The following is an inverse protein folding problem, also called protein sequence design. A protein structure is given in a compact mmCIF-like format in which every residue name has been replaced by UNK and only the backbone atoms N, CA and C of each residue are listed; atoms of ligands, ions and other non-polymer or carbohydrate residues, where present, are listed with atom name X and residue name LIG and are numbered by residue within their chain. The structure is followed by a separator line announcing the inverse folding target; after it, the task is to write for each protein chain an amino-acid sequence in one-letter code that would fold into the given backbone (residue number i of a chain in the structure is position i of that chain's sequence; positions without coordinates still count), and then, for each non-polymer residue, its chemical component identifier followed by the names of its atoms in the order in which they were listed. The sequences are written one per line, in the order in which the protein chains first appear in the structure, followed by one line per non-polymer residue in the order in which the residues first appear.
data_IF_622387089831
#
_entry.id   IF_622387089831
#
_cell.length_a   1.000
_cell.length_b   1.000
_cell.length_c   1.000
_cell.angle_alpha   90.00
_cell.angle_beta   90.00
_cell.angle_gamma   90.00
#
_symmetry.space_group_name_H-M   'P 1'
#
loop_
_entity.id
_entity.type
_entity.pdbx_description
1 polymer ?
#
# COMPACT_ATOMS: atom_id res chain seq x y z
N UNK A 1 16.74 8.94 3.05
CA UNK A 1 15.29 8.99 3.89
C UNK A 1 14.48 7.74 2.81
N UNK A 2 14.09 7.21 4.19
CA UNK A 2 13.50 5.64 3.70
C UNK A 2 11.97 6.19 2.40
N UNK A 3 11.52 7.30 3.07
CA UNK A 3 10.39 7.77 2.04
C UNK A 3 10.33 8.45 0.85
N UNK A 4 11.49 9.10 0.43
CA UNK A 4 11.77 9.40 -0.88
C UNK A 4 12.24 8.66 -1.83
N UNK A 5 12.98 7.70 -1.26
CA UNK A 5 13.25 6.30 -2.37
C UNK A 5 11.87 5.49 -2.15
N UNK A 6 10.98 5.42 -1.49
CA UNK A 6 9.77 4.58 -1.75
C UNK A 6 8.70 5.85 -3.02
N UNK A 7 9.22 6.88 -2.55
CA UNK A 7 8.21 7.37 -3.46
C UNK A 7 9.28 7.48 -5.23
N UNK A 8 9.92 7.22 -5.19
CA UNK A 8 11.19 7.53 -6.22
C UNK A 8 10.28 6.32 -7.66
N UNK A 9 10.40 5.12 -6.58
CA UNK A 9 10.09 3.99 -7.07
C UNK A 9 8.72 3.90 -7.74
N UNK A 10 7.95 4.52 -6.74
CA UNK A 10 6.38 4.74 -7.19
C UNK A 10 5.87 5.15 -8.33
N UNK A 11 6.79 6.52 -8.10
CA UNK A 11 6.82 7.05 -9.90
C UNK A 11 7.76 6.79 -10.76
N UNK A 12 7.97 6.18 -10.05
CA UNK A 12 8.99 5.17 -11.92
C UNK A 12 8.26 4.23 -12.33
N UNK A 13 7.32 3.68 -11.52
CA UNK A 13 6.23 2.55 -12.18
C UNK A 13 5.04 2.86 -12.04
N UNK A 14 4.58 4.89 -12.26
CA UNK A 14 3.29 5.05 -12.21
C UNK A 14 2.83 4.74 -11.19
N UNK A 15 2.58 4.55 -10.09
CA UNK A 15 1.55 3.65 -9.32
C UNK A 15 1.42 5.27 -8.22
N UNK A 16 2.13 5.99 -8.18
CA UNK A 16 1.94 7.52 -7.93
C UNK A 16 1.09 7.57 -7.66
N UNK A 17 -0.11 7.96 -8.66
CA UNK A 17 -1.01 8.68 -8.27
C UNK A 17 -2.32 7.69 -7.76
N UNK A 18 -2.38 6.14 -8.31
CA UNK A 18 -2.99 5.24 -7.50
C UNK A 18 -2.72 5.49 -5.81
N UNK A 19 -1.41 5.45 -5.43
CA UNK A 19 -1.33 5.79 -3.88
C UNK A 19 -1.53 6.92 -3.34
N UNK A 20 -1.72 8.47 -4.13
CA UNK A 20 -2.34 9.58 -3.67
C UNK A 20 -3.70 9.65 -3.54
N UNK A 21 -4.25 8.77 -5.00
CA UNK A 21 -5.58 8.81 -4.27
C UNK A 21 -5.95 8.33 -3.23
N UNK A 22 -5.31 6.83 -2.76
CA UNK A 22 -5.59 6.48 -1.63
C UNK A 22 -5.52 7.45 -0.19
N UNK A 23 -4.19 7.90 -0.32
CA UNK A 23 -4.24 8.82 0.56
C UNK A 23 -5.48 10.20 0.92
N UNK A 24 -5.46 10.61 -0.24
CA UNK A 24 -6.48 11.78 -0.28
C UNK A 24 -7.80 11.31 0.76
N UNK A 25 -8.33 10.48 -0.10
CA UNK A 25 -9.82 9.53 0.50
C UNK A 25 -9.44 9.12 1.62
N UNK A 26 -8.41 8.62 2.41
CA UNK A 26 -8.49 8.30 4.18
C UNK A 26 -7.77 9.49 4.63
N UNK A 27 -7.55 10.50 4.09
CA UNK A 27 -6.72 11.59 5.08
C UNK A 27 -5.68 11.16 5.33
N UNK A 28 -4.90 10.72 5.07
CA UNK A 28 -3.23 10.27 5.61
C UNK A 28 -2.09 10.88 4.94
N UNK A 29 -1.40 10.76 4.70
CA UNK A 29 0.26 11.39 4.06
C UNK A 29 0.70 10.42 3.23
N UNK A 30 1.29 9.88 2.29
CA UNK A 30 2.49 9.37 1.54
C UNK A 30 3.54 9.13 2.89
N UNK A 31 4.16 9.98 3.34
CA UNK A 31 5.13 9.75 4.19
C UNK A 31 4.95 8.74 5.61
N UNK A 32 3.11 9.32 5.96
CA UNK A 32 2.82 8.27 6.48
C UNK A 32 2.67 6.27 6.32
N UNK A 33 1.92 6.31 4.95
CA UNK A 33 1.70 5.44 4.47
C UNK A 33 3.37 4.86 4.44
N UNK A 34 4.57 5.52 3.75
CA UNK A 34 5.45 4.98 3.41
C UNK A 34 6.34 4.73 4.69
N UNK A 35 5.88 5.12 5.71
CA UNK A 35 6.84 5.40 7.40
C UNK A 35 6.19 3.77 7.48
N UNK A 36 6.55 3.94 9.05
CA UNK A 36 6.63 2.67 10.06
C UNK A 36 5.40 2.97 11.25
N UNK A 37 4.42 4.70 11.30
CA UNK A 37 3.00 4.89 11.58
C UNK A 37 2.82 3.82 12.13
N UNK A 38 2.00 3.56 13.22
CA UNK A 38 1.42 2.43 13.75
C UNK A 38 -0.33 2.87 13.99
N UNK A 39 -1.08 3.90 13.40
CA UNK A 39 -1.95 4.00 14.12
C UNK A 39 -3.14 3.15 13.07
N UNK A 40 -4.28 3.05 13.30
CA UNK A 40 -5.17 1.90 12.93
C UNK A 40 -5.38 2.53 11.69
N UNK A 41 -5.89 3.87 11.37
CA UNK A 41 -5.78 4.57 10.06
C UNK A 41 -4.60 4.38 9.27
N UNK A 42 -3.55 4.93 9.40
CA UNK A 42 -2.40 4.45 8.80
C UNK A 42 -1.87 3.32 8.12
N UNK A 43 -2.52 2.23 9.16
CA UNK A 43 -2.37 0.64 8.47
C UNK A 43 -3.18 0.29 7.72
N UNK A 44 -4.55 0.91 7.88
CA UNK A 44 -5.42 0.34 6.83
C UNK A 44 -5.23 0.80 5.79
N UNK A 45 -4.71 2.31 5.56
CA UNK A 45 -4.34 2.80 4.05
C UNK A 45 -3.14 2.17 3.30
N UNK A 46 -2.14 2.00 4.52
CA UNK A 46 -0.98 1.21 3.90
C UNK A 46 -1.79 -0.12 3.30
N UNK A 47 -2.29 -1.21 3.97
CA UNK A 47 -3.29 -1.81 3.61
C UNK A 47 -3.78 -2.12 2.22
N UNK A 48 -4.65 -0.65 2.30
CA UNK A 48 -5.57 -1.26 0.44
C UNK A 48 -4.19 -0.47 -0.26
N UNK A 49 -3.42 0.06 0.05
CA UNK A 49 -2.28 0.78 -1.01
C UNK A 49 -1.78 -0.74 -1.92
N UNK A 50 -1.13 -1.70 -0.59
CA UNK A 50 -0.70 -3.09 -1.30
C UNK A 50 -1.53 -3.94 -1.83
N UNK A 51 -2.49 -3.93 -1.82
CA UNK A 51 -3.67 -4.51 -2.12
C UNK A 51 -3.65 -4.08 -3.83
N UNK A 52 -4.33 -2.45 -3.29
CA UNK A 52 -4.53 -1.89 -5.01
C UNK A 52 -3.34 -2.07 -5.90
N UNK A 53 -2.08 -2.23 -5.75
CA UNK A 53 -1.11 -2.75 -6.50
C UNK A 53 -0.92 -3.59 -6.72
N UNK A 54 -0.95 -5.14 -5.72
CA UNK A 54 -1.24 -6.24 -6.20
C UNK A 54 -2.43 -6.39 -7.37
N UNK A 55 -3.28 -5.49 -7.41
CA UNK A 55 -4.41 -5.82 -7.91
C UNK A 55 -4.30 -4.93 -8.90
N UNK A 56 -3.63 -4.30 -9.53
CA UNK A 56 -3.30 -3.37 -10.36
C UNK A 56 -3.70 -3.85 -12.18
N UNK A 57 -4.59 -2.71 -12.63
CA UNK A 57 -4.96 -3.48 -13.90
C UNK A 57 -4.18 -4.02 -15.31
N UNK A 58 -3.15 -3.28 -15.29
CA UNK A 58 -2.61 -3.27 -16.46
C UNK A 58 -1.30 -4.15 -16.23
N UNK A 59 -1.01 -4.56 -14.92
CA UNK A 59 0.07 -5.74 -14.11
C UNK A 59 -0.08 -6.01 -13.13
N UNK A 60 0.11 -7.03 -13.07
CA UNK A 60 -0.18 -7.98 -11.61
C UNK A 60 1.62 -7.53 -11.15
N UNK A 61 1.61 -7.38 -9.43
CA UNK A 61 2.69 -7.13 -9.24
C UNK A 61 2.40 -8.15 -7.36
N UNK A 62 4.25 -8.81 -7.83
CA UNK A 62 3.63 -10.15 -6.78
C UNK A 62 4.33 -9.46 -5.50
N UNK A 63 3.56 -10.17 -4.10
CA UNK A 63 4.74 -10.03 -2.84
C UNK A 63 5.67 -9.25 -2.48
N UNK A 64 6.90 -9.92 -3.12
CA UNK A 64 8.20 -9.87 -3.30
C UNK A 64 8.36 -8.69 -3.63
N UNK A 65 8.03 -8.04 -4.86
CA UNK A 65 7.71 -6.77 -5.66
C UNK A 65 7.71 -5.81 -4.91
N UNK A 66 6.11 -5.90 -4.39
CA UNK A 66 5.74 -4.92 -3.34
C UNK A 66 6.24 -4.99 -2.41
N UNK A 67 6.96 -5.60 -1.73
CA UNK A 67 7.63 -5.58 -0.49
C UNK A 67 9.23 -5.07 -0.70
N UNK A 68 9.65 -4.98 -1.99
CA UNK A 68 11.29 -4.11 -2.31
C UNK A 68 10.46 -3.06 -2.30
N UNK A 69 9.57 -2.38 -2.89
CA UNK A 69 8.83 -0.94 -3.36
C UNK A 69 8.85 -0.19 -1.69
N UNK A 70 8.08 -0.68 -1.01
CA UNK A 70 8.14 -0.32 0.20
C UNK A 70 9.37 -0.87 1.45
N UNK A 71 10.08 -1.26 1.13
CA UNK A 71 11.21 -1.74 2.32
C UNK A 71 10.59 -2.20 3.27
N UNK A 72 9.83 -3.36 2.78
CA UNK A 72 9.13 -4.09 4.03
C UNK A 72 9.02 -5.47 3.41
N UNK A 73 9.03 -6.41 4.66
CA UNK A 73 8.88 -7.74 4.36
C UNK A 73 7.97 -8.51 3.89
N UNK A 74 7.88 -9.43 2.44
CA UNK A 74 6.81 -9.68 1.88
C UNK A 74 5.84 -10.80 2.81
N UNK A 75 6.29 -11.07 4.05
CA UNK A 75 5.05 -11.98 4.87
C UNK A 75 4.23 -10.21 5.37
N UNK A 76 4.55 -9.24 5.72
CA UNK A 76 4.32 -8.54 6.51
C UNK A 76 3.37 -7.46 5.13
N UNK A 77 3.57 -8.00 3.95
CA UNK A 77 2.56 -7.28 2.59
C UNK A 77 1.95 -8.10 2.30
N UNK A 78 1.84 -9.83 2.92
CA UNK A 78 0.70 -10.74 2.65
C UNK A 78 -0.08 -10.32 3.40
N UNK A 79 -0.03 -10.17 5.01
CA UNK A 79 -0.79 -10.28 5.96
C UNK A 79 -1.54 -8.87 5.80
N UNK A 80 -0.66 -7.90 5.50
CA UNK A 80 -1.79 -6.62 5.16
C UNK A 80 -2.38 -6.76 3.96
N UNK A 81 -2.39 -7.40 3.14
CA UNK A 81 -3.50 -7.96 1.60
C UNK A 81 -4.45 -8.84 2.35
N UNK A 82 -4.21 -9.53 3.00
CA UNK A 82 -5.37 -10.31 3.66
C UNK A 82 -5.88 -9.51 4.71
N UNK A 83 -5.45 -9.03 5.16
CA UNK A 83 -6.48 -8.19 6.54
C UNK A 83 -7.44 -7.22 5.49
N UNK A 84 -6.82 -6.33 4.54
CA UNK A 84 -7.64 -5.47 4.03
C UNK A 84 -8.52 -6.43 3.06
N UNK A 85 -8.67 -7.89 2.75
CA UNK A 85 -9.78 -8.79 1.99
C UNK A 85 -10.60 -8.54 2.88
N UNK A 86 -10.23 -9.11 4.47
CA UNK A 86 -11.04 -9.48 5.39
C UNK A 86 -11.95 -8.58 5.57
N UNK A 87 -11.77 -7.45 5.50
CA UNK A 87 -12.49 -6.19 6.16
C UNK A 87 -13.58 -5.66 5.01
N UNK A 88 -12.79 -5.87 3.43
CA UNK A 88 -13.57 -5.57 2.60
C UNK A 88 -14.65 -6.82 2.16
N UNK A 89 -14.58 -8.55 2.70
CA UNK A 89 -15.05 -9.07 2.71
C UNK A 89 -16.72 -9.12 3.86
N UNK A 90 -15.95 -8.52 5.24
CA UNK A 90 -16.85 -8.09 5.95
C UNK A 90 -18.35 -6.98 5.84
N UNK A 91 -17.59 -5.88 5.06
CA UNK A 91 -18.61 -4.94 4.69
C UNK A 91 -19.73 -5.11 3.75
N UNK A 92 -19.24 -6.29 3.09
CA UNK A 92 -20.54 -6.80 2.09
C UNK A 92 -21.41 -7.52 2.49
N UNK A 93 -22.84 -7.14 2.12
CA UNK A 93 -23.62 -7.87 2.76
C UNK A 93 -23.91 -9.30 2.57
#
# INVERSE_FOLDING_TARGET
MICSDVADQLRARDLLPLVDEVCKRRGVTLDEVCGRARSQAISRARQEVWWRIRHHPEREYSYPEIARLFARDHTTIIAGICAHERRAAVVLP
#
